data_IF_344879526776
#
_entry.id   IF_344879526776
#
_cell.length_a   1.000
_cell.length_b   1.000
_cell.length_c   1.000
_cell.angle_alpha   90.00
_cell.angle_beta   90.00
_cell.angle_gamma   90.00
#
_symmetry.space_group_name_H-M   'P 1'
#
loop_
_entity.id
_entity.type
_entity.pdbx_description
1 polymer ?
#
# COMPACT_ATOMS: atom_id res chain seq x y z
N UNK A 1 -47.51 50.12 -7.64
CA UNK A 1 -46.38 49.00 -7.45
C UNK A 1 -46.01 49.66 -5.80
N UNK A 2 -45.80 48.96 -4.92
CA UNK A 2 -45.50 49.46 -3.67
C UNK A 2 -44.12 48.75 -4.02
N UNK A 3 -42.84 49.24 -3.12
CA UNK A 3 -41.55 49.43 -3.29
C UNK A 3 -41.55 47.93 -1.76
N UNK A 4 -41.11 46.68 -2.02
CA UNK A 4 -41.00 46.14 -1.02
C UNK A 4 -39.39 46.70 -0.13
N UNK A 5 -38.88 47.44 0.48
CA UNK A 5 -38.45 48.56 0.81
C UNK A 5 -37.45 46.86 1.40
N UNK A 6 -36.36 46.53 1.37
CA UNK A 6 -35.84 44.88 2.31
C UNK A 6 -35.58 45.73 3.61
N UNK A 7 -35.63 45.66 4.79
CA UNK A 7 -35.16 45.98 6.15
C UNK A 7 -33.93 45.58 6.13
N UNK A 8 -33.12 46.27 6.21
CA UNK A 8 -31.51 46.17 6.55
C UNK A 8 -31.56 46.01 7.73
N UNK A 9 -31.27 44.68 8.84
CA UNK A 9 -31.72 44.58 10.26
C UNK A 9 -29.81 43.91 10.26
N UNK A 10 -29.04 44.64 11.11
CA UNK A 10 -27.81 44.42 11.28
C UNK A 10 -27.85 43.39 12.65
N UNK A 11 -26.69 42.48 12.25
CA UNK A 11 -26.70 41.14 13.29
C UNK A 11 -26.32 41.96 15.00
N UNK A 12 -26.80 41.35 15.69
CA UNK A 12 -26.66 41.48 16.93
C UNK A 12 -25.03 41.13 17.37
N UNK A 13 -24.81 41.98 18.76
CA UNK A 13 -23.49 41.38 18.80
C UNK A 13 -23.85 39.50 19.38
N UNK A 14 -24.53 39.30 20.22
CA UNK A 14 -25.31 37.77 20.32
C UNK A 14 -25.15 37.33 19.76
N UNK A 15 -25.55 37.49 18.11
CA UNK A 15 -26.14 36.27 17.60
C UNK A 15 -24.67 36.06 16.55
N UNK A 16 -23.22 36.81 16.46
CA UNK A 16 -22.33 36.96 16.21
C UNK A 16 -21.43 36.28 17.27
N UNK A 17 -21.53 35.95 18.72
CA UNK A 17 -21.12 35.33 19.81
C UNK A 17 -21.38 33.51 19.90
N UNK A 18 -22.67 34.03 19.38
CA UNK A 18 -23.44 32.46 19.57
C UNK A 18 -22.89 31.62 17.76
N UNK A 19 -23.12 32.49 16.66
CA UNK A 19 -22.16 32.12 15.80
C UNK A 19 -20.40 31.12 16.00
N UNK A 20 -20.12 32.29 16.23
CA UNK A 20 -18.71 31.97 16.39
C UNK A 20 -18.26 30.82 17.44
N UNK A 21 -19.74 30.68 18.86
CA UNK A 21 -19.43 29.80 19.67
C UNK A 21 -19.45 28.34 18.79
N UNK A 22 -20.95 28.07 18.34
CA UNK A 22 -20.92 27.09 17.52
C UNK A 22 -19.78 26.84 16.33
N UNK A 23 -19.56 27.34 15.42
CA UNK A 23 -18.05 27.02 14.84
C UNK A 23 -16.88 26.99 15.41
N UNK A 24 -16.58 26.85 16.45
CA UNK A 24 -15.83 26.90 16.96
C UNK A 24 -15.75 25.32 18.13
N UNK A 25 -17.14 24.80 18.18
CA UNK A 25 -17.41 23.77 18.82
C UNK A 25 -17.80 22.50 17.38
N UNK A 26 -18.32 22.98 16.80
CA UNK A 26 -17.95 22.15 15.49
C UNK A 26 -16.58 21.71 14.78
N UNK A 27 -15.56 22.82 14.78
CA UNK A 27 -14.08 22.63 14.14
C UNK A 27 -12.92 22.06 15.61
N UNK A 28 -13.57 22.16 16.45
CA UNK A 28 -13.14 21.09 17.59
C UNK A 28 -13.78 20.10 17.38
N UNK A 29 -15.06 19.76 17.22
CA UNK A 29 -15.64 17.89 16.94
C UNK A 29 -14.63 16.93 15.74
N UNK A 30 -15.08 18.15 14.83
CA UNK A 30 -14.78 17.56 13.25
C UNK A 30 -12.72 17.15 13.17
N UNK A 31 -11.99 18.05 14.07
CA UNK A 31 -10.44 17.87 13.75
C UNK A 31 -9.74 16.90 13.71
N UNK A 32 -10.37 15.73 14.85
CA UNK A 32 -9.20 14.86 14.69
C UNK A 32 -10.33 13.90 13.59
N UNK A 33 -11.26 13.72 12.97
CA UNK A 33 -11.54 12.85 12.09
C UNK A 33 -10.80 13.19 11.02
N UNK A 34 -10.13 14.12 10.49
CA UNK A 34 -9.44 14.89 9.51
C UNK A 34 -7.93 14.44 9.64
N UNK A 35 -7.71 14.84 10.98
CA UNK A 35 -6.12 14.21 11.45
C UNK A 35 -5.73 12.94 10.74
N UNK A 36 -6.76 11.96 11.38
CA UNK A 36 -6.99 10.70 11.27
C UNK A 36 -6.94 9.53 9.93
N UNK A 37 -7.77 10.73 9.33
CA UNK A 37 -8.08 10.24 7.76
C UNK A 37 -6.93 10.29 6.66
N UNK A 38 -5.94 12.02 7.36
CA UNK A 38 -4.58 12.06 6.59
C UNK A 38 -3.49 11.50 6.91
N UNK A 39 -3.49 10.71 8.67
CA UNK A 39 -2.27 9.64 8.49
C UNK A 39 -2.88 8.53 8.19
N UNK A 40 -3.52 8.21 7.80
CA UNK A 40 -3.94 6.28 7.78
C UNK A 40 -3.87 7.07 5.89
N UNK A 41 -4.06 7.86 5.11
CA UNK A 41 -3.33 7.86 3.31
C UNK A 41 -2.30 7.69 3.70
N UNK A 42 -1.56 9.06 4.30
CA UNK A 42 -0.28 8.62 4.12
C UNK A 42 0.56 7.39 4.80
N UNK A 43 0.15 6.37 5.48
CA UNK A 43 0.68 5.83 6.01
C UNK A 43 0.18 4.49 5.00
N UNK A 44 -0.75 4.54 4.34
CA UNK A 44 -0.80 3.66 3.47
C UNK A 44 -0.35 3.97 2.15
N UNK A 45 -0.10 4.73 1.95
CA UNK A 45 0.76 6.15 0.53
C UNK A 45 2.50 4.93 0.88
N UNK A 46 2.84 5.15 2.30
CA UNK A 46 4.55 4.56 2.10
C UNK A 46 4.23 3.40 2.14
N UNK A 47 3.23 2.40 2.67
CA UNK A 47 3.14 1.05 2.80
C UNK A 47 3.24 0.73 1.32
N UNK A 48 2.45 1.10 0.49
CA UNK A 48 2.20 0.74 -0.93
C UNK A 48 3.38 1.05 -1.61
N UNK A 49 4.43 2.15 -1.53
CA UNK A 49 5.63 2.76 -2.05
C UNK A 49 6.52 1.65 -1.85
N UNK A 50 6.44 1.31 -0.38
CA UNK A 50 7.48 -0.06 -0.03
C UNK A 50 6.96 -1.19 -0.63
N UNK A 51 6.06 -1.35 -0.90
CA UNK A 51 5.71 -3.07 -1.56
C UNK A 51 6.19 -2.76 -2.75
N UNK A 52 6.21 -1.66 -3.69
CA UNK A 52 6.21 -1.33 -5.02
C UNK A 52 7.54 -1.52 -5.25
N UNK A 53 8.42 -1.13 -4.16
CA UNK A 53 10.14 -1.11 -4.35
C UNK A 53 10.55 -2.23 -4.21
N UNK A 54 10.11 -3.40 -2.92
CA UNK A 54 10.48 -4.95 -2.72
C UNK A 54 9.69 -5.54 -3.83
N UNK A 55 8.96 -5.45 -4.72
CA UNK A 55 8.44 -6.20 -5.67
C UNK A 55 9.23 -5.50 -7.27
N UNK A 56 9.91 -4.32 -7.24
CA UNK A 56 11.01 -4.19 -8.21
C UNK A 56 11.82 -4.86 -8.27
N UNK A 57 12.43 -5.35 -6.84
CA UNK A 57 13.60 -5.75 -6.59
C UNK A 57 13.41 -7.08 -6.92
N UNK A 58 12.57 -7.86 -6.33
CA UNK A 58 12.25 -9.28 -6.94
C UNK A 58 12.09 -9.07 -8.49
N UNK A 59 11.51 -8.63 -8.93
CA UNK A 59 11.17 -8.35 -10.55
C UNK A 59 12.72 -8.60 -11.44
N UNK A 60 13.81 -7.65 -10.56
CA UNK A 60 14.95 -7.99 -10.99
C UNK A 60 15.93 -9.05 -10.81
N UNK A 61 15.60 -9.29 -9.27
CA UNK A 61 15.83 -10.55 -8.85
C UNK A 61 15.93 -11.45 -9.98
N UNK A 62 14.79 -11.90 -10.43
CA UNK A 62 13.98 -12.83 -10.87
C UNK A 62 14.67 -12.89 -12.70
N UNK A 63 14.70 -11.40 -13.04
CA UNK A 63 14.96 -11.19 -14.50
C UNK A 63 16.56 -11.34 -14.54
N UNK A 64 17.56 -11.17 -13.49
CA UNK A 64 18.68 -11.66 -13.60
C UNK A 64 19.36 -12.80 -13.26
N UNK A 65 18.35 -13.50 -12.64
CA UNK A 65 18.48 -15.36 -12.96
C UNK A 65 18.06 -15.70 -14.00
N UNK A 66 16.98 -15.53 -14.53
CA UNK A 66 16.90 -16.31 -15.78
C UNK A 66 17.94 -15.80 -16.64
N UNK A 67 18.60 -15.04 -16.47
CA UNK A 67 20.20 -14.73 -17.47
C UNK A 67 21.29 -15.23 -16.80
N UNK A 68 21.38 -15.72 -15.24
CA UNK A 68 22.67 -16.21 -14.71
C UNK A 68 22.67 -17.78 -14.74
N UNK A 69 22.79 -17.99 -15.74
CA UNK A 69 23.67 -19.10 -16.16
C UNK A 69 24.86 -19.20 -15.67
N UNK A 70 25.21 -17.74 -14.88
CA UNK A 70 26.94 -17.55 -14.64
C UNK A 70 27.08 -16.66 -13.69
N UNK A 71 27.39 -16.94 -12.56
CA UNK A 71 28.19 -15.78 -11.45
C UNK A 71 27.31 -15.06 -10.38
N UNK A 72 27.67 -15.30 -9.30
CA UNK A 72 26.73 -14.88 -8.08
C UNK A 72 27.48 -13.67 -7.33
N UNK A 73 26.35 -13.23 -6.97
CA UNK A 73 26.66 -12.11 -5.43
C UNK A 73 25.18 -11.30 -5.39
N UNK A 74 24.58 -11.78 -5.23
CA UNK A 74 23.45 -11.08 -4.06
C UNK A 74 23.21 -12.06 -3.12
N UNK A 75 23.06 -11.73 -2.18
CA UNK A 75 22.85 -12.40 -0.55
C UNK A 75 20.80 -13.10 -0.88
N UNK A 76 20.96 -13.89 -1.94
CA UNK A 76 19.66 -14.95 -1.80
C UNK A 76 20.39 -16.07 -1.07
N UNK A 77 19.58 -16.23 -0.04
CA UNK A 77 19.50 -17.72 0.39
C UNK A 77 19.04 -18.40 -0.53
N UNK A 78 19.68 -19.15 -1.72
CA UNK A 78 19.46 -19.93 -2.96
C UNK A 78 19.93 -21.32 -1.95
N UNK A 79 18.43 -21.82 -1.17
CA UNK A 79 18.01 -23.16 -1.31
C UNK A 79 17.39 -23.45 -2.60
N UNK A 80 17.49 -24.64 -2.67
CA UNK A 80 17.17 -25.56 -4.02
C UNK A 80 16.45 -26.47 -3.15
N UNK A 81 15.06 -26.63 -2.73
CA UNK A 81 14.28 -27.29 -2.14
C UNK A 81 13.50 -28.67 -3.07
N UNK A 82 13.26 -29.21 -2.81
CA UNK A 82 12.99 -30.43 -3.36
C UNK A 82 10.80 -29.88 -2.86
N UNK A 83 10.18 -29.45 -3.68
CA UNK A 83 9.12 -28.88 -3.32
C UNK A 83 8.38 -30.04 -3.98
N UNK A 84 7.60 -30.73 -2.97
CA UNK A 84 6.30 -31.70 -3.27
C UNK A 84 5.12 -31.23 -3.88
N UNK A 85 4.59 -31.31 -4.96
CA UNK A 85 3.14 -30.79 -5.59
C UNK A 85 2.54 -32.22 -5.63
N UNK A 86 1.37 -32.14 -5.12
CA UNK A 86 0.29 -32.95 -5.51
C UNK A 86 -0.62 -32.59 -6.83
N UNK A 87 -0.78 -33.14 -7.85
CA UNK A 87 -1.10 -32.88 -9.03
C UNK A 87 -1.17 -34.36 -9.73
N UNK A 88 -3.14 -34.33 -10.28
CA UNK A 88 -3.33 -35.35 -10.94
C UNK A 88 -2.95 -36.92 -10.35
N UNK A 89 -2.85 -36.72 -9.11
CA UNK A 89 -3.13 -38.02 -7.95
C UNK A 89 -2.02 -38.82 -7.68
N UNK A 90 -0.54 -37.89 -8.07
CA UNK A 90 0.67 -38.28 -7.92
C UNK A 90 1.35 -37.21 -6.75
N UNK A 91 2.26 -37.22 -6.24
CA UNK A 91 3.26 -36.21 -5.24
C UNK A 91 4.37 -36.23 -6.55
N UNK A 92 4.44 -35.17 -7.32
CA UNK A 92 5.78 -35.14 -8.05
C UNK A 92 6.71 -33.92 -7.09
N UNK A 93 7.60 -34.28 -7.24
CA UNK A 93 8.76 -33.51 -6.63
C UNK A 93 9.59 -32.64 -7.76
N UNK A 94 9.26 -31.25 -7.91
CA UNK A 94 10.01 -29.84 -8.49
C UNK A 94 11.24 -29.74 -8.09
N UNK A 95 12.54 -29.88 -8.49
CA UNK A 95 13.33 -29.11 -8.20
C UNK A 95 13.38 -27.89 -9.04
N UNK A 96 13.62 -26.52 -7.91
CA UNK A 96 13.89 -25.32 -8.49
C UNK A 96 14.63 -24.45 -7.30
N UNK A 97 14.45 -23.14 -7.52
CA UNK A 97 15.34 -22.42 -7.09
C UNK A 97 14.11 -21.00 -5.98
N UNK A 98 14.63 -21.15 -4.73
CA UNK A 98 13.49 -20.49 -4.10
C UNK A 98 14.22 -18.99 -3.82
N UNK A 99 13.70 -18.00 -4.62
CA UNK A 99 14.16 -16.64 -4.57
C UNK A 99 12.79 -15.97 -3.41
N UNK A 100 14.16 -15.20 -2.49
CA UNK A 100 13.40 -14.44 -1.02
C UNK A 100 13.94 -12.80 -1.22
N UNK A 101 13.04 -12.21 -1.31
CA UNK A 101 12.91 -10.35 -1.28
C UNK A 101 12.66 -10.59 -0.08
N UNK A 102 13.24 -9.97 1.08
CA UNK A 102 12.44 -9.67 2.37
C UNK A 102 11.27 -10.66 2.85
N UNK A 103 10.15 -10.29 3.00
CA UNK A 103 8.70 -11.19 3.42
C UNK A 103 8.47 -12.25 2.22
N UNK A 104 9.17 -11.89 0.60
CA UNK A 104 7.99 -12.07 -0.75
C UNK A 104 9.01 -13.83 -0.65
N UNK A 105 8.46 -14.35 -1.51
CA UNK A 105 8.91 -15.49 -1.74
C UNK A 105 8.55 -15.93 -2.45
N UNK A 106 9.49 -16.74 -3.76
CA UNK A 106 8.93 -16.84 -5.21
C UNK A 106 9.89 -17.92 -5.17
N UNK A 107 9.48 -19.19 -6.16
CA UNK A 107 9.76 -20.76 -6.68
C UNK A 107 10.11 -20.73 -8.01
N UNK A 108 11.04 -20.55 -8.52
CA UNK A 108 11.37 -21.00 -10.27
C UNK A 108 11.50 -22.06 -10.53
N UNK A 109 10.58 -22.83 -10.66
CA UNK A 109 10.97 -24.44 -11.35
C UNK A 109 11.96 -24.02 -12.25
N UNK A 110 12.68 -25.58 -12.04
CA UNK A 110 13.84 -25.95 -13.26
C UNK A 110 12.90 -26.49 -14.18
N UNK A 111 13.44 -25.89 -15.45
CA UNK A 111 12.99 -25.53 -16.50
C UNK A 111 12.99 -27.39 -17.04
N UNK A 112 12.14 -28.13 -17.54
CA UNK A 112 12.26 -29.12 -18.03
C UNK A 112 12.81 -29.49 -19.09
N UNK A 113 14.32 -29.86 -19.66
CA UNK A 113 15.12 -29.33 -20.44
C UNK A 113 14.34 -30.75 -21.03
N UNK A 114 13.81 -30.29 -22.56
CA UNK A 114 13.23 -31.27 -23.42
C UNK A 114 14.66 -32.05 -24.42
#
# INVERSE_FOLDING_TARGET
>A
MKGVTDSESGFTLLEVVVAIAIITMLTVAFAPLIVSSVQRIQWAGTRMQELYTLRSEMEKSLASESYAKTSPEVSTHKQMPNLRVWSGGSNTGIEGLVVRVGDFVSFLPKGRGD
#
